data_IF_631794044619
#
_entry.id   IF_631794044619
#
_cell.length_a   1.000
_cell.length_b   1.000
_cell.length_c   1.000
_cell.angle_alpha   90.00
_cell.angle_beta   90.00
_cell.angle_gamma   90.00
#
_symmetry.space_group_name_H-M   'P 1'
#
loop_
_entity.id
_entity.type
_entity.pdbx_description
1 polymer ?
#
# COMPACT_ATOMS: atom_id res chain seq x y z
N UNK A 1 -16.51 9.04 -30.59
CA UNK A 1 -17.69 8.32 -29.61
C UNK A 1 -16.49 7.72 -28.67
N UNK A 2 -17.15 8.58 -27.24
CA UNK A 2 -16.28 8.77 -26.02
C UNK A 2 -17.08 7.84 -25.14
N UNK A 3 -15.73 6.50 -24.31
CA UNK A 3 -15.87 6.03 -23.22
C UNK A 3 -17.26 5.98 -22.34
N UNK A 4 -17.58 7.20 -22.07
CA UNK A 4 -18.91 8.00 -21.58
C UNK A 4 -20.23 7.30 -22.49
N UNK A 5 -20.08 7.10 -23.66
CA UNK A 5 -21.38 6.78 -24.71
C UNK A 5 -21.75 5.32 -24.42
N UNK A 6 -20.73 4.71 -24.77
CA UNK A 6 -20.70 2.85 -23.83
C UNK A 6 -20.78 3.09 -22.90
N UNK A 7 -20.45 3.20 -21.83
CA UNK A 7 -21.05 3.05 -20.12
C UNK A 7 -22.41 3.42 -20.34
N UNK A 8 -22.75 4.73 -20.77
CA UNK A 8 -24.16 5.20 -20.53
C UNK A 8 -25.07 3.91 -21.25
N UNK A 9 -24.69 3.82 -22.53
CA UNK A 9 -25.69 2.54 -23.26
C UNK A 9 -25.92 1.49 -22.68
N UNK A 10 -24.56 1.03 -22.14
CA UNK A 10 -24.47 -0.19 -20.78
C UNK A 10 -25.06 -0.52 -19.83
N UNK A 11 -25.40 0.64 -19.08
CA UNK A 11 -25.83 0.85 -18.13
C UNK A 11 -27.34 1.03 -18.73
N UNK A 12 -27.97 1.38 -19.39
CA UNK A 12 -29.53 1.78 -20.39
C UNK A 12 -29.96 0.08 -20.78
N UNK A 13 -29.15 -0.50 -20.97
CA UNK A 13 -29.72 -2.28 -21.22
C UNK A 13 -29.94 -2.67 -20.00
N UNK A 14 -28.77 -2.57 -19.01
CA UNK A 14 -28.83 -3.15 -17.23
C UNK A 14 -30.64 -2.72 -16.90
N UNK A 15 -30.74 -1.52 -16.87
CA UNK A 15 -31.80 -1.11 -16.50
C UNK A 15 -33.35 -1.52 -17.36
N UNK A 16 -32.99 -1.10 -18.39
CA UNK A 16 -34.53 -1.53 -19.39
C UNK A 16 -34.77 -2.97 -19.04
N UNK A 17 -33.85 -4.23 -18.47
CA UNK A 17 -34.05 -5.65 -18.58
C UNK A 17 -35.10 -5.85 -17.08
N UNK A 18 -35.36 -4.81 -16.27
CA UNK A 18 -35.80 -4.95 -15.07
C UNK A 18 -35.18 -5.61 -13.85
N UNK A 19 -33.68 -5.76 -14.57
CA UNK A 19 -33.34 -6.71 -13.14
C UNK A 19 -32.97 -5.53 -12.09
N UNK A 20 -33.05 -4.22 -12.65
CA UNK A 20 -32.84 -3.69 -10.65
C UNK A 20 -34.13 -2.60 -11.11
N UNK A 21 -34.55 -2.48 -10.34
CA UNK A 21 -36.01 -1.89 -9.99
C UNK A 21 -35.22 -0.43 -8.79
N UNK A 22 -35.19 0.86 -9.33
CA UNK A 22 -35.05 2.56 -8.78
C UNK A 22 -36.02 2.41 -7.45
N UNK A 23 -36.70 2.14 -7.34
CA UNK A 23 -37.70 2.82 -5.92
C UNK A 23 -37.41 2.71 -5.08
N UNK A 24 -36.56 2.08 -4.62
CA UNK A 24 -35.53 2.31 -3.15
C UNK A 24 -34.53 3.11 -3.01
N UNK A 25 -34.31 3.72 -4.41
CA UNK A 25 -32.63 4.43 -4.22
C UNK A 25 -33.03 5.90 -3.70
N UNK A 26 -34.24 6.21 -3.64
CA UNK A 26 -34.30 7.66 -2.74
C UNK A 26 -34.17 7.73 -1.10
N UNK A 27 -33.36 8.05 -0.92
CA UNK A 27 -32.69 9.08 0.20
C UNK A 27 -33.14 7.64 1.20
N UNK A 28 -32.95 6.29 0.80
CA UNK A 28 -33.41 4.99 2.49
C UNK A 28 -32.41 5.08 2.66
N UNK A 29 -32.60 5.16 4.32
CA UNK A 29 -31.35 4.85 5.37
C UNK A 29 -30.29 3.98 5.29
N UNK A 30 -30.69 2.78 4.21
CA UNK A 30 -30.08 2.29 4.11
C UNK A 30 -29.05 2.10 3.28
N UNK A 31 -29.35 3.62 2.60
CA UNK A 31 -28.03 4.25 1.90
C UNK A 31 -26.86 4.99 2.42
N UNK A 32 -27.45 5.59 3.37
CA UNK A 32 -26.76 6.45 4.59
C UNK A 32 -25.72 5.61 5.16
N UNK A 33 -25.99 4.71 5.55
CA UNK A 33 -24.95 3.43 6.46
C UNK A 33 -24.75 3.13 5.56
N UNK A 34 -25.10 2.47 4.26
CA UNK A 34 -23.96 2.02 3.53
C UNK A 34 -22.38 3.35 3.11
N UNK A 35 -22.91 4.56 2.91
CA UNK A 35 -21.89 5.69 3.17
C UNK A 35 -20.99 5.39 4.44
N UNK A 36 -21.82 5.33 5.02
CA UNK A 36 -20.79 5.51 6.80
C UNK A 36 -20.19 3.69 6.73
N UNK A 37 -20.77 2.93 6.53
CA UNK A 37 -19.96 2.08 6.20
C UNK A 37 -18.85 1.72 5.52
N UNK A 38 -19.29 2.26 3.89
CA UNK A 38 -17.76 2.25 3.07
C UNK A 38 -16.82 3.25 3.65
N UNK A 39 -17.14 4.60 4.13
CA UNK A 39 -15.88 5.28 4.78
C UNK A 39 -15.48 5.13 6.08
N UNK A 40 -15.91 4.14 7.16
CA UNK A 40 -15.76 3.04 8.51
C UNK A 40 -14.58 2.45 7.90
N UNK A 41 -14.96 0.96 6.71
CA UNK A 41 -14.04 0.39 6.12
C UNK A 41 -13.04 0.70 5.31
N UNK A 42 -13.08 1.76 4.48
CA UNK A 42 -12.41 2.14 4.00
C UNK A 42 -11.42 3.12 4.67
N UNK A 43 -11.48 3.69 5.92
CA UNK A 43 -10.81 4.28 6.62
C UNK A 43 -9.44 2.90 7.08
N UNK A 44 -10.58 2.47 7.98
CA UNK A 44 -10.17 0.94 9.19
C UNK A 44 -8.48 0.80 7.95
N UNK A 45 -9.32 0.43 6.50
CA UNK A 45 -8.13 -0.27 6.01
C UNK A 45 -6.89 0.43 5.06
N UNK A 46 -7.22 1.55 4.48
CA UNK A 46 -5.90 2.07 4.29
C UNK A 46 -5.45 3.32 5.17
N UNK A 47 -6.46 3.89 6.53
CA UNK A 47 -5.60 4.79 7.70
C UNK A 47 -4.90 4.12 8.61
N UNK A 48 -5.37 2.83 8.74
CA UNK A 48 -4.51 1.74 9.69
C UNK A 48 -3.89 0.52 9.16
N UNK A 49 -4.79 -0.27 8.49
CA UNK A 49 -4.05 -1.56 8.50
C UNK A 49 -3.32 -2.50 7.41
N UNK A 50 -3.33 -1.17 6.23
CA UNK A 50 -1.86 -1.14 5.71
C UNK A 50 -1.03 -0.68 5.78
N UNK A 51 -0.95 0.76 5.97
CA UNK A 51 0.44 0.71 7.01
C UNK A 51 1.16 0.19 8.07
N UNK A 52 -0.13 -0.10 9.34
CA UNK A 52 0.62 -1.40 10.22
C UNK A 52 1.31 -2.66 9.86
N UNK A 53 0.79 -2.94 8.81
CA UNK A 53 1.12 -4.34 8.22
C UNK A 53 2.79 -4.09 7.57
N UNK A 54 3.14 -2.93 6.87
CA UNK A 54 4.22 -1.92 6.31
C UNK A 54 4.91 -2.18 7.70
N UNK A 55 4.71 -1.70 8.76
CA UNK A 55 5.43 -0.76 9.72
C UNK A 55 6.25 -2.29 10.51
N UNK A 56 5.70 -3.31 10.74
CA UNK A 56 5.63 -4.15 11.48
C UNK A 56 6.68 -5.03 10.48
N UNK A 57 6.48 -5.27 9.51
CA UNK A 57 7.53 -6.17 8.69
C UNK A 57 9.27 -5.16 8.40
N UNK A 58 9.43 -4.06 8.73
CA UNK A 58 10.28 -3.34 8.91
C UNK A 58 10.88 -3.00 10.29
N UNK A 59 10.20 -3.39 11.05
CA UNK A 59 10.74 -2.73 12.43
C UNK A 59 10.87 -3.75 13.32
N UNK A 60 9.94 -4.99 13.18
CA UNK A 60 9.75 -6.32 13.88
C UNK A 60 11.12 -7.26 13.14
N UNK A 61 11.67 -8.38 14.07
CA UNK A 61 12.54 -9.19 13.56
C UNK A 61 12.19 -10.93 13.96
N UNK A 62 11.26 -11.41 13.59
CA UNK A 62 11.35 -12.96 14.12
C UNK A 62 10.40 -13.63 13.16
N UNK A 63 10.50 -14.94 13.39
CA UNK A 63 10.22 -16.14 12.68
C UNK A 63 8.89 -15.74 12.51
N UNK A 64 8.34 -15.55 11.01
CA UNK A 64 6.68 -15.94 11.04
C UNK A 64 6.03 -14.82 10.68
N UNK A 65 7.09 -13.65 10.59
CA UNK A 65 7.05 -12.13 10.41
C UNK A 65 6.22 -12.28 8.90
N UNK A 66 6.80 -12.43 8.00
CA UNK A 66 6.25 -12.15 6.43
C UNK A 66 4.86 -13.11 6.65
N UNK A 67 4.52 -14.27 7.33
CA UNK A 67 3.13 -14.75 7.07
C UNK A 67 1.93 -13.55 7.95
N UNK A 68 2.34 -13.29 8.99
CA UNK A 68 1.88 -11.93 9.72
C UNK A 68 1.45 -10.66 9.08
N UNK A 69 2.49 -10.47 8.28
CA UNK A 69 2.62 -9.42 7.31
C UNK A 69 1.55 -9.90 6.12
N UNK A 70 1.68 -10.34 5.67
CA UNK A 70 0.53 -11.29 4.39
C UNK A 70 -1.21 -11.60 4.72
N UNK A 71 -1.08 -11.79 5.86
CA UNK A 71 -2.45 -11.95 6.57
C UNK A 71 -2.84 -10.87 7.03
N UNK A 72 -2.12 -9.56 7.39
CA UNK A 72 -2.81 -8.26 7.94
C UNK A 72 -3.07 -7.73 6.42
N UNK A 73 -2.47 -7.88 5.30
CA UNK A 73 -2.56 -7.03 4.16
C UNK A 73 -3.70 -7.54 3.31
N UNK A 74 -3.75 -9.23 3.51
CA UNK A 74 -5.04 -9.85 2.70
C UNK A 74 -6.15 -9.80 3.19
N UNK A 75 -6.24 -9.28 5.04
CA UNK A 75 -7.74 -8.99 5.48
C UNK A 75 -7.99 -7.38 5.29
N UNK A 76 -7.03 -6.43 4.88
CA UNK A 76 -6.93 -5.24 4.68
C UNK A 76 -7.37 -4.89 3.32
N UNK A 77 -6.86 -6.08 2.50
CA UNK A 77 -7.38 -5.96 0.73
C UNK A 77 -8.92 -6.28 0.60
N UNK A 78 -9.51 -7.50 1.45
CA UNK A 78 -10.40 -7.79 1.51
C UNK A 78 -11.39 -6.99 1.77
N UNK A 79 -10.90 -5.97 3.16
CA UNK A 79 -12.14 -4.84 3.71
C UNK A 79 -12.20 -3.69 2.65
N UNK A 80 -11.22 -3.67 1.66
CA UNK A 80 -10.90 -2.59 0.46
C UNK A 80 -12.10 -2.78 -0.68
N UNK A 81 -11.79 -4.33 -0.90
CA UNK A 81 -12.57 -4.88 -1.70
C UNK A 81 -14.39 -4.70 -1.30
N UNK A 82 -14.35 -4.80 0.00
CA UNK A 82 -15.72 -4.84 0.51
C UNK A 82 -16.60 -3.60 0.54
N UNK A 83 -15.63 -2.60 0.67
CA UNK A 83 -15.45 -0.74 0.73
C UNK A 83 -16.15 -0.70 -0.78
N UNK A 84 -15.18 -0.92 -1.91
CA UNK A 84 -15.55 -0.81 -3.32
C UNK A 84 -16.48 -1.40 -3.76
N UNK A 85 -16.65 -2.04 -2.60
CA UNK A 85 -18.78 -2.60 -3.36
C UNK A 85 -19.21 -1.97 -2.96
N UNK A 86 -19.13 -1.46 -1.75
CA UNK A 86 -20.55 -0.78 -1.02
C UNK A 86 -20.58 1.15 -1.87
N UNK A 87 -18.72 1.66 -2.02
CA UNK A 87 -19.04 2.46 -3.01
C UNK A 87 -19.69 2.50 -4.56
N UNK A 88 -19.26 1.24 -5.51
CA UNK A 88 -20.27 1.06 -6.22
C UNK A 88 -21.52 1.38 -6.25
N UNK A 89 -22.39 0.44 -5.44
CA UNK A 89 -23.53 0.04 -4.82
C UNK A 89 -24.12 2.01 -4.24
N UNK A 90 -23.24 2.81 -3.60
CA UNK A 90 -23.62 4.83 -3.47
C UNK A 90 -23.91 5.04 -4.69
N UNK A 91 -22.57 4.44 -5.87
CA UNK A 91 -22.76 5.47 -6.75
C UNK A 91 -23.85 5.36 -8.09
N UNK A 92 -24.17 3.57 -8.20
CA UNK A 92 -25.46 3.38 -9.18
C UNK A 92 -26.41 4.55 -9.20
N UNK A 93 -26.79 5.25 -7.60
CA UNK A 93 -28.01 5.94 -7.58
C UNK A 93 -27.81 7.12 -6.77
N UNK A 94 -27.61 8.54 -7.25
CA UNK A 94 -27.78 8.62 -8.98
C UNK A 94 -26.34 8.38 -9.61
N UNK A 95 -26.31 7.81 -10.62
CA UNK A 95 -25.21 7.27 -11.08
C UNK A 95 -23.70 8.60 -11.40
N UNK A 96 -24.41 10.14 -11.30
CA UNK A 96 -23.81 11.10 -11.37
C UNK A 96 -22.51 10.72 -10.28
N UNK A 97 -22.55 10.22 -9.43
CA UNK A 97 -21.89 9.96 -8.11
C UNK A 97 -20.73 9.00 -8.79
N UNK A 98 -20.35 8.31 -9.83
CA UNK A 98 -19.44 8.00 -10.44
C UNK A 98 -18.77 8.67 -11.39
N UNK A 99 -19.27 10.29 -11.79
CA UNK A 99 -18.36 10.71 -12.40
C UNK A 99 -18.28 12.60 -11.35
N UNK A 100 -18.55 12.30 -10.36
CA UNK A 100 -18.30 13.40 -8.78
C UNK A 100 -16.86 13.90 -9.27
N UNK A 101 -17.19 15.25 -9.16
CA UNK A 101 -16.43 16.36 -9.60
C UNK A 101 -14.99 16.09 -8.98
N UNK A 102 -14.91 15.61 -7.76
CA UNK A 102 -13.70 15.49 -7.45
C UNK A 102 -12.91 14.45 -7.57
N UNK A 103 -13.13 13.74 -8.49
CA UNK A 103 -13.09 12.34 -9.24
C UNK A 103 -12.46 10.92 -7.74
N UNK A 104 -12.96 11.11 -6.63
CA UNK A 104 -13.03 10.55 -5.59
C UNK A 104 -13.12 8.51 -6.17
N UNK A 105 -14.80 8.46 -6.78
CA UNK A 105 -14.63 7.41 -7.20
C UNK A 105 -14.00 6.35 -8.12
N UNK A 106 -13.26 7.23 -9.24
CA UNK A 106 -12.77 6.72 -10.03
C UNK A 106 -11.43 6.62 -10.03
N UNK A 107 -10.61 7.55 -9.04
CA UNK A 107 -9.28 7.70 -8.00
C UNK A 107 -9.12 5.99 -7.29
N UNK A 108 -10.00 5.71 -6.69
CA UNK A 108 -10.55 4.61 -5.90
C UNK A 108 -10.70 3.14 -6.76
N UNK A 109 -11.19 3.19 -7.98
CA UNK A 109 -11.25 1.86 -8.46
C UNK A 109 -9.92 1.95 -9.05
N UNK A 110 -9.22 2.93 -9.19
CA UNK A 110 -7.57 2.39 -9.83
C UNK A 110 -6.74 2.30 -9.04
N UNK A 111 -6.92 3.27 -7.54
CA UNK A 111 -6.47 2.48 -6.18
C UNK A 111 -6.27 1.29 -5.79
N UNK A 112 -7.52 0.90 -5.97
CA UNK A 112 -8.07 -0.70 -5.40
C UNK A 112 -7.73 -1.81 -6.68
N UNK A 113 -7.73 -1.58 -8.02
CA UNK A 113 -7.27 -2.42 -9.02
C UNK A 113 -5.76 -2.11 -8.97
N UNK A 114 -5.44 -1.57 -8.65
CA UNK A 114 -3.42 -1.43 -8.78
C UNK A 114 -3.20 -1.87 -7.58
N UNK A 115 -3.69 -1.89 -6.14
CA UNK A 115 -3.56 -3.01 -5.20
C UNK A 115 -3.50 -4.47 -5.31
N UNK A 116 -4.58 -4.98 -6.44
CA UNK A 116 -4.27 -6.02 -6.83
C UNK A 116 -2.64 -6.80 -6.79
N UNK A 117 -1.76 -5.85 -7.76
CA UNK A 117 -0.64 -6.42 -8.09
C UNK A 117 0.73 -6.32 -6.65
N UNK A 118 0.29 -5.97 -5.75
CA UNK A 118 0.93 -5.99 -4.50
C UNK A 118 1.11 -7.60 -3.92
N UNK A 119 0.10 -8.47 -3.74
CA UNK A 119 0.62 -9.75 -3.44
C UNK A 119 1.36 -10.38 -4.08
N UNK A 120 0.81 -10.51 -5.77
CA UNK A 120 1.82 -11.11 -6.52
C UNK A 120 3.39 -10.61 -6.81
N UNK A 121 3.59 -8.97 -6.62
CA UNK A 121 4.81 -9.23 -6.77
C UNK A 121 5.51 -9.55 -5.37
N UNK A 122 4.67 -9.17 -3.87
CA UNK A 122 5.35 -9.53 -2.65
C UNK A 122 5.88 -11.10 -2.85
N UNK A 123 4.78 -12.11 -3.47
CA UNK A 123 5.24 -13.37 -3.48
C UNK A 123 6.22 -13.66 -4.31
N UNK A 124 6.45 -13.22 -5.43
CA UNK A 124 7.83 -13.16 -6.28
C UNK A 124 9.33 -12.21 -5.53
N UNK A 125 8.82 -11.41 -5.14
CA UNK A 125 9.90 -10.78 -4.19
C UNK A 125 10.47 -11.67 -3.08
N UNK A 126 9.43 -12.07 -2.58
CA UNK A 126 10.08 -13.13 -1.33
C UNK A 126 10.65 -14.75 -1.96
N UNK A 127 9.87 -14.87 -2.95
CA UNK A 127 10.78 -16.11 -2.90
C UNK A 127 12.11 -15.77 -3.87
N UNK A 128 12.19 -14.98 -4.28
CA UNK A 128 13.53 -14.36 -4.69
C UNK A 128 14.51 -14.15 -3.71
N UNK A 129 14.19 -13.47 -2.67
CA UNK A 129 14.60 -12.89 -1.67
C UNK A 129 15.70 -14.53 -1.02
N UNK A 130 14.72 -15.51 -1.03
CA UNK A 130 14.83 -16.44 -0.51
C UNK A 130 16.55 -17.14 -1.40
N UNK A 131 15.89 -17.12 -2.43
CA UNK A 131 16.68 -17.66 -3.38
C UNK A 131 18.33 -16.97 -3.51
N UNK A 132 17.92 -15.79 -3.67
CA UNK A 132 19.19 -15.14 -4.13
C UNK A 132 20.20 -14.32 -2.92
N UNK A 133 19.39 -14.70 -1.62
CA UNK A 133 19.91 -13.20 -0.43
C UNK A 133 20.19 -11.98 -0.70
N UNK A 134 19.32 -11.45 -1.42
CA UNK A 134 20.17 -10.03 -2.72
C UNK A 134 18.60 -9.56 -2.76
N UNK A 135 18.59 -7.80 -2.59
CA UNK A 135 17.83 -7.05 -3.09
C UNK A 135 17.63 -7.28 -4.44
N UNK A 136 16.43 -7.55 -4.96
CA UNK A 136 16.47 -7.79 -6.24
C UNK A 136 15.55 -6.39 -7.21
N UNK A 137 15.27 -6.04 -8.42
CA UNK A 137 14.22 -5.02 -8.98
C UNK A 137 12.65 -5.62 -8.39
N UNK A 138 12.25 -6.58 -8.25
CA UNK A 138 10.73 -6.83 -7.44
C UNK A 138 10.62 -6.34 -6.07
N UNK A 139 11.99 -6.41 -5.58
CA UNK A 139 11.98 -5.93 -4.05
C UNK A 139 11.52 -4.06 -3.93
N UNK A 140 12.56 -3.52 -4.73
CA UNK A 140 12.39 -2.04 -5.15
C UNK A 140 10.87 -1.75 -4.65
N UNK A 141 10.12 -2.43 -6.55
CA UNK A 141 9.17 -2.08 -7.12
C UNK A 141 7.78 -2.55 -6.46
N UNK A 142 7.96 -3.40 -5.49
CA UNK A 142 6.73 -4.27 -4.54
C UNK A 142 6.73 -2.63 -3.72
N UNK A 143 8.13 -2.07 -3.01
CA UNK A 143 8.22 -1.17 -2.04
C UNK A 143 7.59 0.17 -2.12
N UNK A 144 7.71 0.71 -3.53
CA UNK A 144 7.96 2.01 -3.93
C UNK A 144 5.89 1.94 -4.62
N UNK A 145 6.02 0.92 -5.21
CA UNK A 145 4.58 0.89 -5.92
C UNK A 145 3.14 0.70 -4.56
N UNK A 146 3.64 0.32 -3.34
CA UNK A 146 3.09 -0.01 -2.03
C UNK A 146 2.36 1.55 -1.41
N UNK A 147 3.91 1.83 -1.55
CA UNK A 147 4.02 3.52 -1.16
C UNK A 147 2.94 3.93 -1.38
N UNK A 148 2.65 4.03 -3.14
CA UNK A 148 2.39 4.98 -3.60
C UNK A 148 1.11 4.84 -3.55
N UNK A 149 0.67 3.76 -3.85
CA UNK A 149 -0.70 3.17 -4.15
C UNK A 149 -1.58 3.66 -2.45
N UNK A 150 -1.12 3.05 -0.96
CA UNK A 150 -1.13 3.10 0.07
C UNK A 150 -1.47 4.63 0.61
N UNK A 151 -0.59 5.80 -0.61
CA UNK A 151 -0.85 7.10 -0.13
C UNK A 151 -2.24 7.56 -1.36
N UNK A 152 -1.84 7.07 -1.57
CA UNK A 152 -3.19 7.80 -2.94
C UNK A 152 -4.50 7.12 -2.28
N UNK A 153 -4.19 6.05 -1.91
CA UNK A 153 -5.59 5.56 -1.18
C UNK A 153 -6.14 6.35 -0.12
N UNK A 154 -5.19 6.96 0.90
CA UNK A 154 -5.44 7.41 2.31
C UNK A 154 -5.84 9.21 1.62
N UNK A 155 -5.11 9.88 0.91
CA UNK A 155 -5.58 10.92 0.17
C UNK A 155 -7.07 10.48 -0.84
N UNK A 156 -7.43 9.77 -1.51
CA UNK A 156 -8.81 9.22 -2.19
C UNK A 156 -9.73 9.14 -0.26
N UNK A 157 -9.07 8.48 0.60
CA UNK A 157 -10.13 8.52 1.60
C UNK A 157 -10.27 9.88 2.71
N UNK A 158 -9.65 11.07 2.19
CA UNK A 158 -10.16 12.44 2.31
C UNK A 158 -10.97 13.21 1.77
N UNK A 159 -10.90 12.87 -0.17
CA UNK A 159 -11.73 13.48 -1.15
C UNK A 159 -13.33 12.30 -1.00
N UNK A 160 -13.54 11.28 -0.28
CA UNK A 160 -14.54 10.97 -0.45
C UNK A 160 -15.17 11.25 1.45
N UNK A 161 -14.48 11.94 1.98
CA UNK A 161 -15.42 12.84 2.96
C UNK A 161 -15.84 13.82 2.83
N UNK A 162 -14.96 14.74 1.59
CA UNK A 162 -15.29 15.96 1.28
C UNK A 162 -16.83 15.50 0.48
N UNK A 163 -16.58 14.54 -0.29
CA UNK A 163 -18.03 14.38 -1.13
C UNK A 163 -18.98 14.10 -0.39
N UNK A 164 -19.43 13.15 0.20
CA UNK A 164 -20.02 13.06 1.12
C UNK A 164 -20.86 14.26 2.24
N UNK A 165 -20.57 15.15 1.79
CA UNK A 165 -21.29 16.34 3.11
C UNK A 165 -20.63 15.96 4.32
N UNK A 166 -19.34 15.54 4.78
CA UNK A 166 -19.33 15.44 6.14
C UNK A 166 -19.12 16.47 7.00
N UNK A 167 -18.84 16.31 8.28
CA UNK A 167 -19.12 18.16 8.61
C UNK A 167 -17.46 18.12 8.81
N UNK A 168 -16.92 19.67 9.05
CA UNK A 168 -15.22 19.94 8.85
C UNK A 168 -14.94 19.26 9.98
N UNK A 169 -15.39 19.01 11.12
CA UNK A 169 -14.81 18.26 12.43
C UNK A 169 -14.24 16.78 11.71
N UNK A 170 -14.94 16.47 11.61
CA UNK A 170 -15.03 14.92 10.72
C UNK A 170 -13.64 14.60 9.87
N UNK A 171 -14.11 15.63 8.80
CA UNK A 171 -12.71 15.80 7.52
C UNK A 171 -11.25 16.16 8.46
N UNK A 172 -11.32 17.06 9.28
CA UNK A 172 -9.87 17.39 10.08
C UNK A 172 -9.64 16.13 10.77
N UNK A 173 -10.75 15.92 11.62
CA UNK A 173 -10.33 13.94 12.39
C UNK A 173 -9.64 13.18 11.55
N UNK A 174 -10.27 13.08 10.00
CA UNK A 174 -9.65 12.12 9.52
C UNK A 174 -8.49 12.42 9.17
N UNK A 175 -8.10 13.57 8.62
CA UNK A 175 -6.88 14.43 7.96
C UNK A 175 -5.46 14.02 8.82
N UNK A 176 -6.17 14.68 10.19
CA UNK A 176 -5.08 14.24 11.69
C UNK A 176 -4.70 12.99 12.19
N UNK A 177 -5.75 12.14 11.97
CA UNK A 177 -5.41 10.28 11.81
C UNK A 177 -4.41 10.13 11.17
N UNK A 178 -4.97 9.99 9.84
CA UNK A 178 -4.16 9.17 8.55
C UNK A 178 -2.85 10.35 8.15
N UNK A 179 -3.04 11.57 8.47
CA UNK A 179 -1.43 12.28 8.41
C UNK A 179 -0.63 11.82 9.33
N UNK A 180 -0.99 11.20 11.09
CA UNK A 180 -0.26 11.02 11.80
C UNK A 180 0.47 9.87 11.51
N UNK A 181 -0.80 8.87 11.07
CA UNK A 181 -0.13 7.48 10.45
C UNK A 181 0.59 7.17 9.37
N UNK A 182 0.41 8.19 8.71
CA UNK A 182 1.40 8.43 7.30
C UNK A 182 2.14 8.49 7.72
N UNK A 183 2.57 9.72 8.74
CA UNK A 183 4.36 10.10 9.03
C UNK A 183 5.12 9.23 10.06
N UNK A 184 4.19 8.10 10.85
CA UNK A 184 4.73 7.36 11.58
C UNK A 184 5.24 6.06 10.90
N UNK A 185 4.36 5.95 9.57
CA UNK A 185 4.87 4.60 8.90
C UNK A 185 5.88 5.08 7.72
N UNK A 186 6.48 6.38 7.44
CA UNK A 186 7.39 6.97 6.31
C UNK A 186 8.63 6.85 7.50
N UNK A 187 8.44 7.74 8.48
CA UNK A 187 9.39 7.58 9.55
C UNK A 187 10.18 5.54 9.73
N UNK A 188 9.12 4.75 9.90
CA UNK A 188 9.43 3.56 10.23
C UNK A 188 10.51 3.21 8.82
N UNK A 189 9.63 3.59 7.90
CA UNK A 189 9.99 3.25 6.64
C UNK A 189 11.73 3.86 6.20
N UNK A 190 11.91 4.77 6.42
CA UNK A 190 13.45 5.89 6.63
C UNK A 190 13.93 5.06 7.45
N UNK A 191 13.63 4.72 8.57
CA UNK A 191 14.41 4.39 9.70
C UNK A 191 15.13 2.75 9.46
N UNK A 192 14.21 2.08 8.95
CA UNK A 192 14.32 0.93 8.44
C UNK A 192 15.84 1.11 7.12
N UNK A 193 15.58 1.45 6.30
CA UNK A 193 16.55 2.03 5.07
C UNK A 193 17.71 2.64 5.51
N UNK A 194 18.21 3.12 6.67
CA UNK A 194 18.89 3.43 7.51
C UNK A 194 20.03 2.77 7.81
N UNK A 195 19.35 1.75 8.70
CA UNK A 195 19.98 0.96 9.18
C UNK A 195 20.45 -0.15 8.47
N UNK A 196 19.64 -0.82 7.21
CA UNK A 196 20.24 -1.36 6.29
C UNK A 196 21.48 -1.19 5.74
N UNK A 197 21.68 0.19 5.79
CA UNK A 197 23.22 0.75 5.19
C UNK A 197 23.80 0.93 6.23
N UNK A 198 23.91 1.06 7.32
CA UNK A 198 24.81 1.40 8.41
C UNK A 198 25.64 -0.46 8.34
N UNK A 199 24.62 -0.95 8.93
CA UNK A 199 25.20 -2.44 8.93
C UNK A 199 26.22 -3.26 7.80
N UNK A 200 25.77 -2.77 6.35
CA UNK A 200 26.60 -3.02 5.09
C UNK A 200 27.93 -2.49 5.21
N UNK A 201 28.00 -1.07 5.78
CA UNK A 201 28.80 0.05 5.75
C UNK A 201 29.71 -0.65 6.58
N UNK A 202 29.47 -0.77 7.50
CA UNK A 202 30.34 -1.60 9.25
C UNK A 202 31.02 -3.05 8.30
N UNK A 203 30.43 -4.09 7.67
CA UNK A 203 30.50 -5.06 7.38
C UNK A 203 31.97 -5.03 6.29
N UNK A 204 31.79 -3.54 5.06
CA UNK A 204 32.49 -3.42 4.54
C UNK A 204 33.69 -2.69 4.94
N UNK A 205 33.75 -2.06 5.66
CA UNK A 205 34.67 -1.60 6.60
C UNK A 205 35.52 -2.70 7.42
N UNK A 206 35.38 -3.38 8.02
CA UNK A 206 35.79 -5.04 8.89
C UNK A 206 36.32 -5.65 7.55
N UNK A 207 35.77 -5.82 6.35
CA UNK A 207 36.26 -7.02 5.30
C UNK A 207 37.48 -6.29 4.80
N UNK A 208 37.47 -5.11 4.61
CA UNK A 208 38.55 -4.33 3.83
C UNK A 208 39.86 -4.20 4.62
N UNK A 209 39.45 -4.09 6.53
CA UNK A 209 40.91 -3.42 7.15
C UNK A 209 41.36 -4.78 7.13
N UNK A 210 40.90 -6.14 7.44
CA UNK A 210 41.30 -7.80 7.21
C UNK A 210 41.79 -8.19 6.25
N UNK A 211 41.33 -7.53 4.99
CA UNK A 211 42.34 -8.02 3.79
C UNK A 211 43.51 -7.16 3.91
N UNK A 212 43.65 -5.57 4.20
CA UNK A 212 45.09 -5.20 4.36
C UNK A 212 45.42 -5.50 5.47
N UNK A 213 45.40 -6.08 6.88
CA UNK A 213 46.33 -6.82 7.95
C UNK A 213 46.64 -8.24 7.10
N UNK A 214 45.83 -8.55 6.20
CA UNK A 214 46.41 -9.89 6.05
C UNK A 214 47.48 -9.91 4.81
N UNK A 215 47.19 -8.79 3.83
CA UNK A 215 48.77 -8.56 2.92
C UNK A 215 49.84 -8.01 3.87
N UNK A 216 49.70 -7.72 4.82
CA UNK A 216 50.93 -6.43 5.51
C UNK A 216 51.59 -7.65 6.31
N UNK A 217 50.62 -9.27 6.15
CA UNK A 217 51.65 -10.09 6.83
C UNK A 217 52.72 -11.02 6.36
N UNK A 218 51.51 -11.19 5.07
CA UNK A 218 52.43 -11.78 3.88
C UNK A 218 53.70 -11.12 3.62
N UNK A 219 53.29 -10.55 3.43
CA UNK A 219 54.50 -9.62 2.68
C UNK A 219 56.06 -9.07 3.57
N UNK A 220 55.78 -9.13 4.97
CA UNK A 220 57.13 -9.45 6.08
C UNK A 220 57.53 -10.92 6.42
N UNK A 221 56.57 -12.11 5.74
CA UNK A 221 57.25 -13.40 5.84
C UNK A 221 58.02 -14.05 4.31
N UNK A 222 57.99 -12.68 3.25
CA UNK A 222 58.72 -12.85 2.40
C UNK A 222 59.86 -12.54 2.33
N UNK A 223 60.04 -11.42 3.00
CA UNK A 223 61.28 -10.44 3.38
C UNK A 223 62.40 -11.33 4.01
N UNK A 224 61.72 -11.45 4.86
CA UNK A 224 62.75 -12.70 5.61
C UNK A 224 63.10 -14.18 4.99
N UNK A 225 62.77 -14.97 4.21
CA UNK A 225 62.85 -15.85 3.23
C UNK A 225 64.18 -15.64 2.40
N UNK A 226 64.64 -14.40 2.05
CA UNK A 226 65.13 -14.39 1.16
C UNK A 226 66.62 -13.54 1.51
N UNK A 227 66.44 -13.33 3.43
CA UNK A 227 67.92 -13.08 3.99
C UNK A 227 69.03 -14.29 4.86
N UNK A 228 68.18 -15.10 4.21
CA UNK A 228 69.15 -16.47 4.94
C UNK A 228 69.85 -17.44 4.25
N UNK A 229 70.14 -16.96 2.39
CA UNK A 229 70.66 -17.71 1.46
C UNK A 229 71.93 -16.60 0.83
#
# INVERSE_FOLDING_TARGET
>A
MGLDSIILKLSAVVLSLGLVNPAWAQVSPDRSKAVTAHGSIMGVAFGLLFPLGAILIRTASFRGLVWIHAAIQVFAYILALAGLGLGVYIAIYPMSQLTASNGHPVIGIIVIGSLAFQPIGGLIHHYMYKKYHRTTIWASTHVWWGRLIVTAGMINGGLGLMLSGNTVKGEIAYGVVAGVMWLIWMAAAVWAHLRSRGVSGETGEKALGQSDAGSSTDRHKDTDRYRDA
#
